data_IF_228737932611
#
_entry.id   IF_228737932611
#
_cell.length_a   1.000
_cell.length_b   1.000
_cell.length_c   1.000
_cell.angle_alpha   90.00
_cell.angle_beta   90.00
_cell.angle_gamma   90.00
#
_symmetry.space_group_name_H-M   'P 1'
#
loop_
_entity.id
_entity.type
_entity.pdbx_description
1 polymer ?
#
# COMPACT_ATOMS: atom_id res chain seq x y z
N UNK A 1 -39.26 -18.12 14.80
CA UNK A 1 -37.51 -18.33 13.72
C UNK A 1 -37.03 -17.22 14.31
N UNK A 2 -35.73 -17.13 14.34
CA UNK A 2 -34.30 -16.89 13.95
C UNK A 2 -34.49 -16.09 12.71
N UNK A 3 -34.16 -14.84 12.81
CA UNK A 3 -33.62 -14.74 11.19
C UNK A 3 -31.97 -15.15 10.84
N UNK A 4 -31.78 -15.54 9.54
CA UNK A 4 -29.99 -15.92 9.66
C UNK A 4 -29.80 -14.72 9.30
N UNK A 5 -28.82 -14.13 9.53
CA UNK A 5 -27.71 -12.55 9.11
C UNK A 5 -26.06 -12.77 9.47
N UNK A 6 -25.41 -12.42 8.28
CA UNK A 6 -24.43 -12.37 7.93
C UNK A 6 -24.02 -11.83 9.35
N UNK A 7 -22.26 -12.12 9.90
CA UNK A 7 -21.63 -11.56 11.03
C UNK A 7 -21.28 -10.25 11.17
N UNK A 8 -21.19 -10.37 9.64
CA UNK A 8 -20.45 -8.31 8.99
C UNK A 8 -21.53 -7.49 9.27
N UNK A 9 -23.19 -7.65 8.44
CA UNK A 9 -23.73 -7.08 8.48
C UNK A 9 -24.85 -7.25 9.76
N UNK A 10 -24.76 -8.22 11.02
CA UNK A 10 -25.09 -8.17 12.51
C UNK A 10 -24.57 -7.14 13.14
N UNK A 11 -22.92 -6.97 12.79
CA UNK A 11 -22.36 -6.11 13.98
C UNK A 11 -22.23 -4.27 13.29
N UNK A 12 -22.53 -4.12 12.09
CA UNK A 12 -23.19 -2.73 11.63
C UNK A 12 -24.27 -2.29 11.82
N UNK A 13 -25.04 -3.21 12.05
CA UNK A 13 -26.60 -2.99 12.52
C UNK A 13 -26.51 -2.59 14.61
N UNK A 14 -25.46 -3.48 14.98
CA UNK A 14 -25.55 -3.59 16.29
C UNK A 14 -24.82 -1.81 16.70
N UNK A 15 -23.56 -1.87 16.13
CA UNK A 15 -22.63 -0.70 15.87
C UNK A 15 -23.04 0.73 15.50
N UNK A 16 -23.93 0.61 14.94
CA UNK A 16 -24.05 1.99 14.10
C UNK A 16 -25.52 2.25 14.53
N UNK A 17 -26.61 1.13 14.22
CA UNK A 17 -27.88 1.83 14.09
C UNK A 17 -28.54 1.16 16.02
N UNK A 18 -27.93 0.50 16.60
CA UNK A 18 -28.96 0.26 17.39
C UNK A 18 -28.17 0.72 19.28
N UNK A 19 -26.66 0.18 19.13
CA UNK A 19 -26.32 0.66 20.32
C UNK A 19 -26.04 2.46 20.93
N UNK A 20 -26.20 3.45 19.35
CA UNK A 20 -26.12 5.17 19.99
C UNK A 20 -27.73 5.04 20.54
N UNK A 21 -28.35 4.38 20.16
CA UNK A 21 -29.99 4.74 20.66
C UNK A 21 -29.76 4.73 22.22
N UNK A 22 -30.50 6.01 22.20
CA UNK A 22 -30.35 6.38 24.17
C UNK A 22 -28.93 7.02 24.55
N UNK A 23 -28.32 7.79 23.72
CA UNK A 23 -27.20 8.36 23.51
C UNK A 23 -27.08 9.17 22.96
N UNK A 24 -26.25 10.24 23.37
CA UNK A 24 -25.96 11.72 22.71
C UNK A 24 -25.15 11.33 21.34
N UNK A 25 -25.42 12.34 20.29
CA UNK A 25 -24.88 11.73 18.89
C UNK A 25 -23.67 11.84 19.00
N UNK A 26 -22.72 12.77 19.89
CA UNK A 26 -21.44 13.08 20.30
C UNK A 26 -20.51 11.58 21.09
N UNK A 27 -21.30 10.83 21.45
CA UNK A 27 -20.85 9.85 22.36
C UNK A 27 -20.03 8.70 21.34
N UNK A 28 -18.53 8.84 22.02
CA UNK A 28 -17.84 7.87 21.62
C UNK A 28 -17.96 6.41 21.63
N UNK A 29 -18.06 5.54 20.74
CA UNK A 29 -17.93 4.37 20.72
C UNK A 29 -17.49 3.10 21.47
N UNK A 30 -16.15 4.07 21.77
CA UNK A 30 -15.56 3.26 22.80
C UNK A 30 -16.06 3.05 24.17
N UNK A 31 -17.05 3.80 24.84
CA UNK A 31 -17.71 3.79 25.79
C UNK A 31 -19.07 3.33 25.39
N UNK A 32 -19.70 2.98 24.04
CA UNK A 32 -20.68 1.98 23.59
C UNK A 32 -20.23 0.64 24.00
N UNK A 33 -19.19 0.48 23.56
CA UNK A 33 -18.68 -1.35 23.95
C UNK A 33 -18.21 -1.24 25.06
N UNK A 34 -18.85 -0.28 26.24
CA UNK A 34 -18.56 -1.17 27.64
C UNK A 34 -16.66 -1.15 27.89
N UNK A 35 -15.49 -0.13 27.26
CA UNK A 35 -14.53 -0.20 27.66
C UNK A 35 -14.62 0.84 28.36
N UNK A 36 -14.26 0.09 29.59
CA UNK A 36 -14.12 0.95 31.21
C UNK A 36 -12.78 1.37 30.83
N UNK A 37 -12.42 2.84 30.92
CA UNK A 37 -11.65 3.71 30.83
C UNK A 37 -10.74 3.39 31.82
N UNK A 38 -9.70 1.83 32.12
CA UNK A 38 -8.94 1.56 32.70
C UNK A 38 -8.00 2.13 31.63
N UNK A 39 -7.46 3.37 32.16
CA UNK A 39 -6.16 4.46 31.55
C UNK A 39 -5.88 3.56 30.30
N UNK A 40 -5.42 3.15 29.42
CA UNK A 40 -4.37 2.34 28.41
C UNK A 40 -3.68 3.79 27.77
N UNK A 41 -2.65 4.55 28.26
CA UNK A 41 -2.21 5.34 27.85
C UNK A 41 -2.15 4.77 26.02
N UNK A 42 -2.25 5.58 25.02
CA UNK A 42 -1.99 4.99 23.65
C UNK A 42 -3.00 4.37 22.54
N UNK A 43 -4.45 4.53 23.36
CA UNK A 43 -5.77 4.12 22.75
C UNK A 43 -6.53 5.31 22.11
N UNK A 44 -6.05 5.42 20.92
CA UNK A 44 -6.42 6.12 19.92
C UNK A 44 -8.06 6.46 19.38
N UNK A 45 -8.93 6.66 20.40
CA UNK A 45 -10.09 7.24 20.37
C UNK A 45 -9.65 8.50 21.01
N UNK A 46 -10.07 9.44 19.91
CA UNK A 46 -10.05 11.03 19.20
C UNK A 46 -11.30 11.72 20.60
N UNK A 47 -10.81 11.69 22.02
CA UNK A 47 -11.44 12.70 22.99
C UNK A 47 -11.47 13.89 22.03
N UNK A 48 -12.62 14.20 21.01
CA UNK A 48 -13.30 15.34 20.54
C UNK A 48 -14.09 15.78 22.12
N UNK A 49 -13.01 16.43 22.46
CA UNK A 49 -13.52 17.26 24.18
C UNK A 49 -15.35 17.85 23.79
N UNK A 50 -16.29 16.61 24.17
CA UNK A 50 -17.48 16.99 24.52
C UNK A 50 -17.28 17.66 26.46
N UNK A 51 -17.52 18.89 26.37
CA UNK A 51 -18.17 19.03 27.12
C UNK A 51 -19.49 18.77 28.25
N UNK A 52 -19.07 18.09 28.87
CA UNK A 52 -21.16 17.34 28.77
C UNK A 52 -22.42 17.93 29.23
N UNK A 53 -22.15 19.25 28.88
CA UNK A 53 -23.47 19.76 29.20
C UNK A 53 -24.70 20.59 28.17
N UNK A 54 -23.94 20.15 26.80
CA UNK A 54 -24.22 20.64 25.60
C UNK A 54 -23.94 20.17 24.24
N UNK A 55 -24.89 18.67 24.47
CA UNK A 55 -24.15 17.98 22.94
C UNK A 55 -25.52 18.86 22.03
N UNK A 56 -24.16 19.91 20.96
CA UNK A 56 -25.46 20.47 20.11
C UNK A 56 -26.09 19.12 19.00
N UNK A 57 -25.54 17.99 18.96
CA UNK A 57 -26.19 17.00 18.05
C UNK A 57 -27.58 16.46 17.99
N UNK A 58 -27.70 16.53 19.56
CA UNK A 58 -28.66 16.02 19.71
C UNK A 58 -28.94 14.44 20.21
N UNK A 59 -30.00 13.84 20.60
CA UNK A 59 -30.20 12.62 20.73
C UNK A 59 -30.89 11.42 20.23
N UNK A 60 -29.81 10.02 20.32
CA UNK A 60 -30.71 8.98 19.71
C UNK A 60 -31.99 8.50 20.03
N UNK A 61 -32.84 8.55 20.19
CA UNK A 61 -34.07 8.28 20.93
C UNK A 61 -34.17 6.49 20.53
N UNK A 62 -34.92 5.98 21.58
CA UNK A 62 -35.08 4.52 21.79
C UNK A 62 -34.31 3.83 22.70
N UNK A 63 -34.64 2.77 23.16
CA UNK A 63 -33.29 2.13 24.13
C UNK A 63 -32.61 0.88 22.73
N UNK A 64 -31.31 0.70 23.02
CA UNK A 64 -30.54 -0.04 21.82
C UNK A 64 -31.40 -1.74 22.30
N UNK A 65 -31.55 -2.39 21.26
CA UNK A 65 -32.11 -3.97 21.46
C UNK A 65 -31.06 -4.63 22.56
N UNK A 66 -31.95 -5.73 22.97
CA UNK A 66 -31.51 -6.57 23.49
C UNK A 66 -29.94 -8.01 22.66
N UNK A 67 -29.92 -7.95 21.88
CA UNK A 67 -29.23 -8.74 21.06
C UNK A 67 -28.35 -7.93 20.61
N UNK A 68 -28.44 -6.32 20.59
CA UNK A 68 -26.85 -5.56 19.99
C UNK A 68 -26.31 -5.25 21.46
N UNK A 69 -26.80 -5.60 22.82
CA UNK A 69 -26.05 -5.11 23.95
C UNK A 69 -25.20 -6.97 24.08
N UNK A 70 -25.91 -7.96 23.47
CA UNK A 70 -24.95 -9.04 23.52
C UNK A 70 -24.03 -9.12 22.54
N UNK A 71 -24.08 -8.59 21.41
CA UNK A 71 -22.80 -8.11 20.29
C UNK A 71 -21.90 -7.58 21.09
N UNK A 72 -22.31 -6.38 21.64
CA UNK A 72 -21.11 -5.92 22.12
C UNK A 72 -20.29 -6.47 23.05
N UNK A 73 -20.82 -7.21 24.01
CA UNK A 73 -20.24 -7.95 24.78
C UNK A 73 -19.39 -8.90 24.48
N UNK A 74 -19.84 -9.43 23.33
CA UNK A 74 -19.05 -10.46 22.79
C UNK A 74 -17.78 -9.58 21.76
N UNK A 75 -18.22 -8.51 21.37
CA UNK A 75 -16.81 -7.93 21.12
C UNK A 75 -15.98 -7.56 22.40
N UNK A 76 -16.48 -7.11 23.31
CA UNK A 76 -15.73 -6.79 24.47
C UNK A 76 -14.83 -7.54 24.61
N UNK A 77 -15.16 -8.99 24.42
CA UNK A 77 -14.31 -10.32 24.97
C UNK A 77 -13.44 -10.59 23.60
N UNK A 78 -13.34 -10.03 22.92
CA UNK A 78 -12.25 -10.56 21.97
C UNK A 78 -10.81 -9.99 22.30
N UNK A 79 -9.80 -10.79 21.76
CA UNK A 79 -8.31 -10.43 22.21
C UNK A 79 -7.78 -8.82 22.03
N UNK A 80 -7.21 -7.95 22.53
CA UNK A 80 -6.78 -6.94 22.11
C UNK A 80 -5.50 -6.92 21.33
N UNK A 81 -4.93 -7.97 21.51
CA UNK A 81 -3.67 -8.66 20.74
C UNK A 81 -3.13 -9.35 19.94
N UNK A 82 -3.45 -9.22 18.70
CA UNK A 82 -3.18 -10.78 17.60
C UNK A 82 -1.52 -10.00 17.00
N UNK A 83 -1.24 -11.42 16.81
CA UNK A 83 0.12 -11.54 16.36
C UNK A 83 0.56 -12.50 15.13
N UNK A 84 1.25 -12.35 14.22
CA UNK A 84 1.41 -13.28 13.42
C UNK A 84 2.53 -14.24 14.47
N UNK A 85 2.13 -16.03 14.23
CA UNK A 85 2.88 -16.83 14.64
C UNK A 85 4.41 -17.36 14.68
N UNK A 86 4.02 -17.03 13.25
CA UNK A 86 5.10 -17.84 12.11
C UNK A 86 6.05 -16.87 10.87
N UNK A 87 6.85 -17.41 10.76
CA UNK A 87 7.71 -16.17 9.41
C UNK A 87 7.08 -16.75 8.12
N UNK A 88 6.67 -17.90 8.26
CA UNK A 88 5.80 -18.52 7.17
C UNK A 88 4.54 -17.84 6.97
N UNK A 89 3.46 -17.56 8.57
CA UNK A 89 2.40 -16.78 7.89
C UNK A 89 2.31 -15.32 7.70
N UNK A 90 3.71 -14.77 8.24
CA UNK A 90 3.91 -13.08 7.77
C UNK A 90 4.60 -13.25 5.75
N UNK A 91 4.94 -13.87 5.44
CA UNK A 91 5.05 -14.85 3.89
C UNK A 91 4.04 -15.18 3.54
N UNK A 92 2.81 -15.39 3.56
CA UNK A 92 1.52 -15.35 3.25
C UNK A 92 0.73 -14.60 3.51
N UNK A 93 1.25 -13.30 4.34
CA UNK A 93 0.37 -12.09 4.23
C UNK A 93 0.98 -10.93 3.05
N UNK A 94 2.46 -11.17 2.51
CA UNK A 94 3.01 -10.86 1.70
C UNK A 94 2.79 -11.22 0.18
N UNK A 95 2.08 -12.86 0.24
CA UNK A 95 1.86 -13.35 -1.40
C UNK A 95 3.08 -12.96 -3.05
N UNK A 96 1.99 -12.12 -3.83
CA UNK A 96 3.46 -11.99 -4.74
C UNK A 96 4.37 -10.98 -4.38
N UNK A 97 4.11 -9.66 -3.27
CA UNK A 97 5.08 -9.24 -3.20
C UNK A 97 6.19 -9.73 -2.08
N UNK A 98 6.26 -11.52 -1.95
CA UNK A 98 7.28 -11.83 -0.84
C UNK A 98 8.68 -11.87 -1.42
N UNK A 99 8.74 -12.21 -2.96
CA UNK A 99 10.15 -11.93 -3.30
C UNK A 99 10.96 -10.80 -2.93
N UNK A 100 10.52 -9.93 -3.04
CA UNK A 100 10.78 -8.35 -3.61
C UNK A 100 10.72 -7.89 -1.44
N UNK A 101 10.23 -8.51 -0.82
CA UNK A 101 10.06 -7.89 0.63
C UNK A 101 10.99 -7.93 1.56
N UNK A 102 12.29 -8.35 1.29
CA UNK A 102 13.45 -8.17 2.08
C UNK A 102 12.96 -8.46 3.60
N UNK A 103 13.58 -7.81 4.18
CA UNK A 103 12.96 -7.70 5.80
C UNK A 103 11.73 -7.41 6.45
N UNK A 104 10.56 -7.40 5.23
CA UNK A 104 9.31 -6.90 5.44
C UNK A 104 8.84 -8.45 6.41
N UNK A 105 8.81 -9.60 5.99
CA UNK A 105 8.34 -10.38 6.56
C UNK A 105 9.03 -10.72 8.10
N UNK A 106 10.18 -10.73 8.51
CA UNK A 106 10.55 -10.24 9.62
C UNK A 106 10.01 -8.77 10.31
N UNK A 107 9.78 -7.80 9.62
CA UNK A 107 8.68 -6.77 10.90
C UNK A 107 7.20 -6.97 10.58
N UNK A 108 7.06 -7.77 10.13
CA UNK A 108 5.19 -8.23 9.79
C UNK A 108 5.44 -9.05 11.23
N UNK A 109 6.02 -10.36 12.00
CA UNK A 109 6.30 -10.98 12.70
C UNK A 109 5.90 -10.24 14.03
N UNK A 110 6.89 -8.99 13.91
CA UNK A 110 6.95 -8.30 15.23
C UNK A 110 5.86 -7.44 15.73
N UNK A 111 5.13 -7.04 14.56
CA UNK A 111 3.47 -6.35 14.69
C UNK A 111 2.50 -6.84 15.47
N UNK A 112 1.44 -6.02 15.90
CA UNK A 112 0.81 -6.44 17.07
C UNK A 112 -1.04 -5.62 16.27
N UNK A 113 -1.31 -6.20 15.98
CA UNK A 113 -2.75 -6.21 16.11
C UNK A 113 -3.81 -6.07 17.06
N UNK A 114 -4.90 -5.20 17.31
CA UNK A 114 -6.09 -4.96 18.01
C UNK A 114 -7.37 -5.38 17.02
N UNK A 115 -7.48 -7.21 17.37
CA UNK A 115 -8.57 -7.48 16.32
C UNK A 115 -9.93 -6.59 16.66
N UNK A 116 -10.58 -6.47 18.08
CA UNK A 116 -11.41 -5.93 18.85
C UNK A 116 -11.59 -4.30 18.21
N UNK A 117 -10.40 -3.76 18.04
CA UNK A 117 -10.59 -2.06 17.53
C UNK A 117 -10.77 -2.23 16.11
N UNK A 118 -10.42 -3.18 15.50
CA UNK A 118 -10.18 -3.33 13.97
C UNK A 118 -11.61 -3.11 13.64
N UNK A 119 -12.27 -4.79 14.16
CA UNK A 119 -14.06 -5.14 14.19
C UNK A 119 -15.22 -3.71 14.10
N UNK A 120 -14.64 -2.93 15.15
CA UNK A 120 -15.44 -1.80 15.88
C UNK A 120 -15.01 -1.07 14.71
N UNK A 121 -14.19 -0.53 14.08
CA UNK A 121 -13.64 0.43 13.33
C UNK A 121 -14.26 0.15 11.80
N UNK A 122 -14.46 -0.91 11.47
CA UNK A 122 -15.01 -1.50 9.87
C UNK A 122 -16.67 -1.46 10.30
N UNK A 123 -16.97 -2.13 11.99
CA UNK A 123 -18.54 -1.63 11.50
C UNK A 123 -19.08 -0.96 11.18
N UNK A 124 -18.57 0.28 12.00
CA UNK A 124 -19.09 1.53 12.29
C UNK A 124 -18.63 2.45 10.48
N UNK A 125 -17.77 2.19 10.28
CA UNK A 125 -17.48 2.76 8.88
C UNK A 125 -18.00 2.07 7.83
N UNK A 126 -18.50 0.79 7.81
CA UNK A 126 -19.38 0.10 6.91
C UNK A 126 -18.42 -0.11 5.70
N UNK A 127 -17.46 -0.56 5.83
CA UNK A 127 -16.06 -0.98 5.04
C UNK A 127 -15.14 -2.20 5.29
N UNK A 128 -14.86 -3.11 4.86
CA UNK A 128 -13.74 -3.59 5.18
C UNK A 128 -12.43 -2.92 5.04
N UNK A 129 -11.20 -4.23 6.03
CA UNK A 129 -10.25 -3.43 6.18
C UNK A 129 -9.69 -3.23 4.30
N UNK A 130 -8.53 -2.68 3.84
CA UNK A 130 -8.02 -2.87 2.19
C UNK A 130 -6.94 -3.99 2.43
N UNK A 131 -7.20 -4.55 1.46
CA UNK A 131 -6.21 -5.76 1.05
C UNK A 131 -5.92 -5.55 -0.28
N UNK A 132 -6.17 -5.30 -1.00
CA UNK A 132 -5.90 -5.00 -2.35
C UNK A 132 -5.95 -3.50 -2.81
N UNK A 133 -4.41 -4.07 -3.93
CA UNK A 133 -3.19 -3.25 -3.80
C UNK A 133 -2.76 -3.54 -5.04
N UNK A 134 -2.78 -1.82 -5.74
CA UNK A 134 -1.91 -1.96 -7.47
C UNK A 134 -0.63 -2.78 -7.20
N UNK A 135 -0.51 -3.12 -8.20
CA UNK A 135 1.35 -3.64 -8.26
C UNK A 135 2.09 -2.73 -7.97
N UNK A 136 2.96 -3.51 -6.89
CA UNK A 136 4.08 -2.09 -6.50
C UNK A 136 5.25 -1.64 -7.77
N UNK A 137 4.99 -0.54 -8.06
CA UNK A 137 6.38 -0.05 -8.34
C UNK A 137 7.45 0.26 -8.21
N UNK A 138 8.57 -0.17 -8.82
CA UNK A 138 9.84 -0.03 -8.33
C UNK A 138 10.18 1.35 -8.93
N UNK A 139 10.74 1.71 -8.03
CA UNK A 139 11.49 3.35 -8.03
C UNK A 139 12.98 3.60 -7.92
N UNK A 140 13.72 4.24 -8.47
CA UNK A 140 15.05 4.05 -8.41
C UNK A 140 15.36 5.56 -6.90
N UNK A 141 16.25 4.57 -5.95
CA UNK A 141 16.75 5.10 -4.51
C UNK A 141 16.75 6.58 -5.41
N UNK A 142 16.37 7.01 -4.63
CA UNK A 142 16.42 8.84 -4.18
C UNK A 142 16.97 9.30 -2.52
N UNK A 143 18.03 10.47 -2.47
CA UNK A 143 18.55 10.72 -1.39
C UNK A 143 18.14 12.10 -1.51
N UNK A 144 17.89 12.61 -0.52
CA UNK A 144 18.11 14.60 -0.43
C UNK A 144 19.53 14.71 -0.06
N UNK A 145 20.25 15.82 -0.38
CA UNK A 145 21.45 16.19 -0.27
C UNK A 145 20.99 18.07 -0.34
N UNK A 146 21.74 18.60 0.42
CA UNK A 146 21.79 19.96 0.21
C UNK A 146 22.21 20.19 -0.65
N UNK A 147 22.16 21.85 -1.45
CA UNK A 147 23.33 21.95 -2.66
C UNK A 147 23.94 23.19 -1.68
N UNK A 148 25.09 23.92 -2.73
CA UNK A 148 26.27 24.56 -1.91
C UNK A 148 25.23 25.80 -1.52
N UNK A 149 24.27 26.04 -1.90
CA UNK A 149 23.09 27.13 -1.58
C UNK A 149 22.07 26.88 -0.47
N UNK A 150 22.67 25.45 0.33
CA UNK A 150 21.81 24.81 1.62
C UNK A 150 20.16 24.75 1.03
N UNK A 151 20.00 24.14 0.02
CA UNK A 151 18.59 23.66 -0.54
C UNK A 151 18.69 22.68 -0.92
N UNK A 152 17.53 22.03 -0.13
CA UNK A 152 17.29 20.46 -0.69
C UNK A 152 16.92 20.08 -1.75
N UNK A 153 17.76 18.97 -2.14
CA UNK A 153 17.54 18.63 -3.38
C UNK A 153 17.64 16.92 -3.73
N UNK A 154 16.82 16.24 -4.37
CA UNK A 154 16.48 15.11 -4.45
C UNK A 154 17.62 14.87 -5.75
N UNK A 155 18.34 13.39 -5.45
CA UNK A 155 19.10 12.82 -7.02
C UNK A 155 19.11 11.12 -6.57
N UNK A 156 18.85 10.53 -7.61
CA UNK A 156 18.95 9.44 -8.04
C UNK A 156 20.64 8.77 -7.68
N UNK A 157 20.45 7.64 -6.31
CA UNK A 157 21.97 6.85 -6.23
C UNK A 157 21.88 5.90 -7.03
N UNK A 158 23.06 6.21 -8.18
CA UNK A 158 23.71 5.64 -8.95
C UNK A 158 25.13 4.88 -8.59
N UNK A 159 25.20 3.61 -8.27
CA UNK A 159 26.81 3.45 -7.37
C UNK A 159 27.30 2.24 -9.24
N UNK A 160 28.20 2.24 -8.72
CA UNK A 160 29.24 1.22 -9.89
C UNK A 160 30.37 0.76 -9.24
N UNK A 161 31.02 -0.15 -9.44
CA UNK A 161 32.60 -0.16 -9.08
C UNK A 161 33.22 0.09 -9.72
N UNK A 162 34.57 0.97 -8.64
CA UNK A 162 35.83 1.53 -8.81
C UNK A 162 36.88 1.04 -10.15
N UNK A 163 37.80 0.69 -10.31
CA UNK A 163 39.10 0.30 -10.65
C UNK A 163 39.43 0.19 -9.41
N UNK A 164 39.11 -0.27 -8.28
CA UNK A 164 39.61 -1.00 -7.72
C UNK A 164 38.86 -2.01 -7.10
N UNK A 165 37.57 -1.89 -7.87
CA UNK A 165 36.27 -3.03 -7.88
C UNK A 165 35.66 -2.70 -5.94
N UNK A 166 35.96 -1.60 -5.73
CA UNK A 166 34.82 -1.42 -4.53
C UNK A 166 33.94 -0.51 -4.84
N UNK A 167 32.92 -0.66 -4.29
CA UNK A 167 31.54 0.07 -4.67
C UNK A 167 31.69 1.60 -4.60
N UNK A 168 31.69 2.36 -5.34
CA UNK A 168 31.62 4.26 -5.18
C UNK A 168 30.58 4.59 -6.02
N UNK A 169 29.76 5.78 -5.14
CA UNK A 169 28.91 6.70 -5.91
C UNK A 169 29.28 7.22 -7.12
N UNK A 170 28.42 6.82 -8.16
CA UNK A 170 29.18 7.62 -9.41
C UNK A 170 28.07 8.99 -9.91
N UNK A 171 28.76 9.98 -9.88
CA UNK A 171 28.33 10.83 -10.26
C UNK A 171 28.44 11.63 -12.03
N UNK A 172 26.77 11.91 -12.17
CA UNK A 172 26.54 12.45 -13.63
C UNK A 172 27.32 12.81 -13.99
N UNK A 173 27.64 12.84 -14.99
CA UNK A 173 28.19 13.51 -16.36
C UNK A 173 27.63 14.51 -16.62
N UNK A 174 28.07 15.70 -17.04
CA UNK A 174 27.41 17.25 -17.30
C UNK A 174 28.01 17.70 -18.75
N UNK A 175 26.87 18.14 -19.28
CA UNK A 175 27.11 18.70 -20.68
C UNK A 175 27.73 18.09 -21.58
N UNK A 176 28.73 18.26 -22.33
CA UNK A 176 29.31 17.60 -23.68
C UNK A 176 29.85 15.85 -23.39
N UNK A 177 30.49 16.29 -22.02
CA UNK A 177 31.02 14.77 -21.50
C UNK A 177 30.01 13.88 -21.58
N UNK A 178 28.67 14.28 -21.10
CA UNK A 178 27.30 13.26 -20.85
C UNK A 178 26.45 12.69 -22.52
N UNK A 179 26.66 14.07 -23.55
CA UNK A 179 26.47 13.72 -24.76
C UNK A 179 27.81 12.61 -25.37
N UNK A 180 28.55 12.70 -25.29
CA UNK A 180 29.69 12.07 -25.71
C UNK A 180 30.19 10.73 -25.38
N UNK A 181 29.87 10.59 -24.29
CA UNK A 181 30.10 9.61 -23.26
C UNK A 181 29.35 8.76 -22.78
N UNK A 182 27.96 9.14 -22.32
CA UNK A 182 26.31 9.09 -21.51
C UNK A 182 26.83 9.65 -20.36
N UNK A 183 25.38 8.92 -19.58
CA UNK A 183 25.52 10.38 -18.04
C UNK A 183 26.47 9.43 -17.27
N UNK A 184 27.01 8.48 -17.29
CA UNK A 184 27.30 7.31 -16.32
C UNK A 184 28.92 6.40 -17.25
N UNK A 185 29.90 6.72 -16.28
CA UNK A 185 30.68 5.56 -16.49
C UNK A 185 30.50 4.05 -16.78
N UNK A 186 30.08 3.94 -18.64
CA UNK A 186 29.70 1.95 -18.22
C UNK A 186 30.72 1.60 -18.06
N UNK A 187 32.50 1.27 -17.84
CA UNK A 187 33.21 0.49 -16.88
C UNK A 187 32.98 0.01 -15.97
N UNK A 188 32.35 1.03 -15.08
CA UNK A 188 32.01 1.08 -13.44
C UNK A 188 30.89 0.72 -13.27
N UNK A 189 29.95 -0.13 -14.56
CA UNK A 189 29.17 -1.17 -14.61
C UNK A 189 27.77 0.10 -13.48
N UNK A 190 27.32 0.87 -13.95
CA UNK A 190 26.10 1.79 -12.94
C UNK A 190 25.14 0.61 -12.79
N UNK A 191 24.40 1.40 -11.64
CA UNK A 191 23.61 0.39 -10.86
C UNK A 191 22.68 1.50 -10.10
N UNK A 192 21.28 1.19 -10.03
CA UNK A 192 20.42 2.11 -9.09
C UNK A 192 20.09 0.83 -8.22
N UNK A 193 19.94 1.57 -6.77
CA UNK A 193 19.15 0.49 -5.87
C UNK A 193 17.78 0.88 -6.36
N UNK A 194 16.28 0.12 -6.60
CA UNK A 194 14.61 0.23 -6.63
C UNK A 194 14.66 0.02 -4.74
N UNK A 195 13.85 1.00 -4.53
CA UNK A 195 13.18 1.05 -3.47
C UNK A 195 11.32 0.74 -4.10
N UNK A 196 10.78 0.26 -3.74
CA UNK A 196 9.36 -0.35 -3.16
C UNK A 196 8.79 0.59 -2.64
N UNK A 197 8.04 1.68 -2.99
CA UNK A 197 7.30 2.57 -2.28
C UNK A 197 6.04 2.86 -2.77
N UNK A 198 4.83 2.33 -3.71
CA UNK A 198 3.91 2.42 -3.90
C UNK A 198 3.13 1.26 -4.50
N UNK A 199 2.69 0.44 -3.80
CA UNK A 199 3.00 0.27 -1.86
C UNK A 199 4.26 -0.32 -1.53
N UNK A 200 4.70 0.06 -0.50
CA UNK A 200 5.81 -0.49 0.03
C UNK A 200 5.71 -2.03 0.47
N UNK A 201 6.24 -3.54 0.26
CA UNK A 201 5.85 -4.84 0.33
C UNK A 201 5.08 -4.78 1.90
N UNK A 202 6.19 -4.28 3.00
CA UNK A 202 5.67 -3.88 4.55
C UNK A 202 4.23 -3.24 4.64
N UNK A 203 3.97 -2.69 3.98
CA UNK A 203 2.47 -1.76 4.43
C UNK A 203 1.44 -3.16 3.70
N UNK A 204 1.67 -3.33 2.32
CA UNK A 204 0.72 -4.15 1.72
C UNK A 204 0.79 -5.99 2.98
N UNK A 205 1.50 -6.45 3.35
CA UNK A 205 1.69 -7.29 4.14
C UNK A 205 1.00 -6.65 5.62
N UNK A 206 1.10 -5.11 6.11
CA UNK A 206 0.52 -4.97 7.17
C UNK A 206 -1.19 -5.06 7.38
N UNK A 207 -1.54 -4.35 5.48
CA UNK A 207 -3.21 -4.27 5.49
C UNK A 207 -3.66 -5.51 5.51
N UNK A 208 -2.96 -6.43 4.81
CA UNK A 208 -3.61 -7.63 4.77
C UNK A 208 -3.55 -8.62 5.69
N UNK A 209 -2.44 -8.12 6.90
CA UNK A 209 -2.58 -8.94 8.31
C UNK A 209 -3.77 -8.44 9.22
N UNK A 210 -3.72 -7.17 8.68
CA UNK A 210 -5.34 -6.46 9.68
C UNK A 210 -6.43 -6.73 9.30
N UNK A 211 -6.45 -7.24 7.72
CA UNK A 211 -7.63 -7.92 7.04
C UNK A 211 -7.86 -9.49 7.47
N UNK A 212 -6.92 -10.42 7.93
CA UNK A 212 -6.84 -11.35 8.06
C UNK A 212 -7.35 -11.28 9.81
N UNK A 213 -6.41 -10.64 10.41
CA UNK A 213 -7.33 -10.12 12.04
C UNK A 213 -8.71 -10.01 12.09
N UNK A 214 -9.26 -8.96 11.44
CA UNK A 214 -10.63 -9.20 10.77
C UNK A 214 -11.29 -10.20 10.85
N UNK A 215 -10.86 -10.76 10.03
CA UNK A 215 -12.22 -11.45 9.29
C UNK A 215 -12.03 -13.28 10.42
N UNK A 216 -11.06 -13.23 11.04
CA UNK A 216 -10.70 -14.05 12.41
C UNK A 216 -11.59 -13.78 13.30
N UNK A 217 -11.87 -12.97 13.93
CA UNK A 217 -12.16 -11.49 14.57
C UNK A 217 -13.71 -12.07 14.29
N UNK A 218 -14.15 -11.81 13.09
CA UNK A 218 -15.41 -12.14 12.78
C UNK A 218 -15.99 -13.41 13.11
N UNK A 219 -15.46 -14.53 12.32
CA UNK A 219 -15.61 -16.02 12.56
C UNK A 219 -15.33 -16.08 13.64
N UNK A 220 -14.62 -16.02 15.03
CA UNK A 220 -14.70 -16.26 16.46
C UNK A 220 -16.09 -15.04 17.03
N UNK A 221 -16.59 -13.97 16.58
CA UNK A 221 -17.75 -13.72 17.02
C UNK A 221 -19.04 -14.80 16.46
N UNK A 222 -19.28 -14.74 15.36
CA UNK A 222 -20.21 -15.66 14.57
C UNK A 222 -20.62 -16.82 15.60
N UNK A 223 -19.20 -18.06 15.63
CA UNK A 223 -19.47 -18.73 16.33
C UNK A 223 -19.48 -18.48 17.97
N UNK A 224 -19.21 -17.89 18.49
CA UNK A 224 -19.51 -17.26 19.88
C UNK A 224 -20.67 -17.00 20.38
N UNK A 225 -21.77 -16.22 19.17
CA UNK A 225 -23.18 -15.83 19.09
C UNK A 225 -24.28 -16.64 18.66
N UNK A 226 -23.75 -17.96 18.39
CA UNK A 226 -24.48 -18.96 18.07
C UNK A 226 -25.37 -19.28 18.86
N UNK A 227 -26.95 -19.30 18.72
CA UNK A 227 -27.97 -19.77 19.49
C UNK A 227 -27.71 -18.74 20.59
N UNK A 228 -27.06 -17.65 20.98
CA UNK A 228 -27.37 -16.72 21.91
C UNK A 228 -28.20 -15.47 22.25
N UNK A 229 -28.47 -15.28 20.47
CA UNK A 229 -29.01 -14.30 19.96
C UNK A 229 -30.59 -14.64 20.25
N UNK A 230 -31.70 -13.54 20.54
CA UNK A 230 -33.00 -14.05 20.42
C UNK A 230 -33.75 -13.79 19.19
N UNK A 231 -33.13 -13.08 17.76
CA UNK A 231 -33.90 -12.44 17.24
C UNK A 231 -33.26 -13.04 15.89
N UNK A 232 -31.76 -12.82 16.27
CA UNK A 232 -30.85 -13.31 15.10
C UNK A 232 -30.49 -14.93 15.21
N UNK A 233 -29.95 -15.39 14.39
CA UNK A 233 -28.58 -16.95 14.32
C UNK A 233 -27.90 -16.05 13.30
N UNK A 234 -26.48 -15.69 13.59
CA UNK A 234 -25.13 -15.35 13.17
C UNK A 234 -24.73 -15.95 12.21
N UNK A 235 -24.48 -15.63 11.14
CA UNK A 235 -23.57 -16.69 9.99
C UNK A 235 -22.13 -16.61 10.17
N UNK A 236 -21.26 -17.02 9.71
CA UNK A 236 -20.09 -17.12 9.48
C UNK A 236 -19.65 -16.29 8.30
N UNK A 237 -18.71 -15.48 8.17
CA UNK A 237 -18.19 -14.16 7.74
C UNK A 237 -18.39 -14.56 6.18
N UNK A 238 -18.87 -13.90 5.25
CA UNK A 238 -19.00 -14.36 3.94
C UNK A 238 -17.79 -13.93 3.19
N UNK A 239 -17.11 -13.22 4.06
CA UNK A 239 -15.41 -12.77 3.03
C UNK A 239 -14.79 -13.90 2.96
N UNK A 240 -14.22 -13.59 2.16
CA UNK A 240 -12.45 -15.08 2.13
C UNK A 240 -11.76 -14.89 3.08
N UNK A 241 -10.97 -15.86 3.49
CA UNK A 241 -10.01 -15.84 4.60
C UNK A 241 -8.73 -14.63 3.91
N UNK A 242 -8.33 -15.05 2.46
CA UNK A 242 -7.21 -14.86 2.43
C UNK A 242 -7.35 -14.60 0.67
N UNK A 243 -8.02 -13.26 0.47
CA UNK A 243 -8.78 -13.26 -1.23
C UNK A 243 -7.50 -12.89 -2.02
N UNK A 244 -5.98 -12.33 -1.43
CA UNK A 244 -4.77 -12.38 -2.62
C UNK A 244 -4.20 -14.24 -3.01
N UNK A 245 -4.66 -14.82 -2.24
CA UNK A 245 -4.06 -15.97 -2.37
C UNK A 245 -5.27 -16.53 -3.31
N UNK A 246 -5.23 -16.76 -4.58
CA UNK A 246 -5.81 -16.64 -5.76
C UNK A 246 -5.36 -18.52 -5.57
N UNK A 247 -6.30 -19.37 -5.51
CA UNK A 247 -5.66 -20.97 -5.89
C UNK A 247 -5.93 -21.08 -7.12
N UNK A 248 -6.18 -20.11 -7.86
CA UNK A 248 -6.62 -20.15 -9.34
C UNK A 248 -5.34 -20.41 -10.32
N UNK A 249 -5.05 -21.55 -10.88
CA UNK A 249 -3.53 -21.25 -11.35
C UNK A 249 -3.33 -20.15 -11.84
N UNK A 250 -1.92 -19.47 -11.11
CA UNK A 250 -1.41 -18.55 -12.00
C UNK A 250 -1.01 -19.18 -13.34
N UNK A 251 -1.93 -18.79 -13.94
CA UNK A 251 -1.34 -18.63 -15.58
C UNK A 251 -0.02 -17.79 -15.52
N UNK A 252 1.25 -18.25 -15.56
CA UNK A 252 2.13 -17.42 -16.08
C UNK A 252 1.95 -17.57 -17.35
N UNK A 253 1.04 -15.85 -17.53
CA UNK A 253 1.92 -15.08 -18.87
C UNK A 253 3.15 -14.86 -19.15
N UNK A 254 4.04 -15.44 -18.35
CA UNK A 254 5.32 -15.82 -19.36
C UNK A 254 4.70 -16.30 -20.41
N UNK A 255 5.43 -15.39 -21.62
CA UNK A 255 4.75 -15.19 -22.95
C UNK A 255 5.54 -16.80 -23.61
N UNK A 256 5.00 -17.69 -23.22
CA UNK A 256 5.45 -18.84 -23.57
C UNK A 256 4.65 -19.70 -24.71
N UNK A 257 3.32 -19.19 -24.94
CA UNK A 257 1.99 -19.54 -25.99
C UNK A 257 2.35 -18.39 -26.93
N UNK A 258 3.42 -18.58 -27.65
CA UNK A 258 3.46 -17.28 -28.94
C UNK A 258 4.88 -17.31 -29.04
N UNK A 259 5.99 -17.67 -28.73
CA UNK A 259 7.40 -18.34 -29.03
C UNK A 259 7.39 -18.68 -30.15
N UNK A 260 7.60 -17.93 -31.70
CA UNK A 260 7.82 -18.84 -32.68
C UNK A 260 8.71 -20.31 -32.61
N UNK A 261 8.35 -21.16 -33.41
CA UNK A 261 9.58 -22.12 -32.84
C UNK A 261 10.95 -22.33 -33.18
N UNK A 262 11.20 -20.84 -33.60
CA UNK A 262 12.60 -20.90 -33.53
C UNK A 262 13.51 -19.96 -32.52
N UNK A 263 13.06 -20.28 -31.10
CA UNK A 263 13.37 -19.33 -29.95
C UNK A 263 13.85 -20.17 -28.49
N UNK A 264 13.62 -21.28 -29.01
CA UNK A 264 13.65 -22.36 -28.14
C UNK A 264 15.62 -23.09 -27.83
N UNK A 265 16.31 -22.55 -29.09
CA UNK A 265 17.98 -22.94 -29.35
C UNK A 265 18.33 -22.13 -29.37
N UNK A 266 18.22 -20.38 -29.67
CA UNK A 266 19.15 -19.12 -29.59
C UNK A 266 19.36 -18.83 -28.14
N UNK A 267 20.64 -19.20 -27.52
CA UNK A 267 21.08 -18.05 -26.48
C UNK A 267 20.58 -16.91 -26.82
N UNK A 268 19.32 -16.16 -26.13
CA UNK A 268 19.09 -14.73 -25.72
C UNK A 268 20.17 -14.17 -25.77
N UNK A 269 20.77 -13.33 -26.99
CA UNK A 269 21.44 -12.49 -26.48
C UNK A 269 21.31 -11.47 -25.38
N UNK A 270 21.98 -11.72 -24.56
CA UNK A 270 21.31 -10.73 -22.54
C UNK A 270 21.38 -9.09 -23.18
N UNK A 271 21.71 -8.53 -24.08
CA UNK A 271 21.48 -7.35 -24.92
C UNK A 271 20.46 -7.30 -26.16
N UNK A 272 19.76 -6.47 -25.86
CA UNK A 272 18.66 -6.87 -27.76
C UNK A 272 20.01 -5.87 -28.42
N UNK A 273 20.39 -6.40 -29.58
CA UNK A 273 21.41 -6.18 -30.74
C UNK A 273 20.57 -4.60 -31.17
N UNK A 274 20.44 -3.44 -30.48
CA UNK A 274 20.45 -2.38 -30.88
C UNK A 274 20.92 -2.48 -32.59
N UNK A 275 20.45 -2.33 -33.75
CA UNK A 275 20.99 -1.84 -34.86
C UNK A 275 21.67 -0.77 -35.33
N UNK A 276 22.74 -0.11 -35.38
CA UNK A 276 23.80 0.45 -35.62
C UNK A 276 23.39 1.77 -35.74
N UNK A 277 23.45 2.47 -34.69
CA UNK A 277 22.59 3.73 -34.81
C UNK A 277 22.78 4.31 -36.16
N UNK A 278 21.73 4.68 -36.62
CA UNK A 278 21.49 5.41 -38.13
C UNK A 278 22.30 6.70 -38.19
N UNK A 279 22.68 7.04 -39.38
CA UNK A 279 23.19 8.68 -38.88
C UNK A 279 21.92 9.55 -38.33
N UNK A 280 22.46 10.31 -37.27
CA UNK A 280 21.55 11.25 -36.68
C UNK A 280 20.54 11.80 -37.55
N UNK A 281 19.17 11.98 -36.96
CA UNK A 281 18.18 12.17 -37.62
C UNK A 281 18.46 13.73 -38.07
N UNK A 282 19.18 14.34 -39.19
CA UNK A 282 18.89 15.95 -39.42
C UNK A 282 18.08 16.52 -38.94
N UNK A 283 18.31 17.45 -37.87
CA UNK A 283 17.29 18.52 -37.13
C UNK A 283 16.80 19.09 -38.17
N UNK A 284 15.49 20.11 -39.20
CA UNK A 284 14.78 20.55 -39.79
C UNK A 284 15.86 22.15 -39.88
N UNK A 285 16.35 22.36 -39.02
CA UNK A 285 17.02 23.81 -38.53
C UNK A 285 18.48 23.65 -38.87
N UNK A 286 19.22 22.28 -38.71
CA UNK A 286 20.30 22.20 -39.28
C UNK A 286 20.14 21.37 -41.04
N UNK A 287 19.05 21.20 -41.77
CA UNK A 287 18.74 20.85 -42.74
C UNK A 287 18.57 22.54 -43.41
N UNK A 288 18.06 23.37 -42.81
CA UNK A 288 17.97 24.42 -43.54
C UNK A 288 19.12 25.32 -43.37
N UNK A 289 19.72 25.27 -42.64
CA UNK A 289 21.44 25.74 -42.29
C UNK A 289 22.91 25.34 -43.17
N UNK A 290 22.69 24.24 -43.64
CA UNK A 290 23.04 23.77 -44.59
C UNK A 290 22.72 24.26 -45.96
N UNK A 291 21.44 24.15 -46.38
CA UNK A 291 21.08 24.79 -47.62
C UNK A 291 21.64 26.78 -47.24
N UNK A 292 22.04 26.91 -46.43
CA UNK A 292 22.38 28.67 -46.70
C UNK A 292 21.27 29.62 -46.65
N UNK A 293 19.95 29.04 -46.20
CA UNK A 293 18.89 29.90 -46.19
C UNK A 293 18.82 30.76 -44.86
N UNK A 294 19.38 30.32 -43.76
CA UNK A 294 19.46 30.58 -42.46
C UNK A 294 20.48 30.57 -41.33
N UNK A 295 20.73 31.43 -40.98
CA UNK A 295 22.28 31.60 -40.04
C UNK A 295 21.83 31.13 -38.56
N UNK A 296 21.97 29.33 -38.84
CA UNK A 296 21.51 28.41 -37.18
C UNK A 296 21.38 29.28 -36.13
N UNK A 297 22.74 30.13 -36.02
CA UNK A 297 22.82 30.92 -34.79
C UNK A 297 21.79 31.89 -34.45
N UNK A 298 21.26 32.80 -35.19
CA UNK A 298 19.93 33.29 -35.17
C UNK A 298 18.83 32.85 -35.00
N UNK A 299 18.67 31.85 -35.86
CA UNK A 299 17.36 31.21 -35.85
C UNK A 299 17.42 30.39 -34.25
N UNK A 300 18.28 30.25 -33.78
CA UNK A 300 17.90 29.45 -32.36
C UNK A 300 17.97 30.19 -31.45
N UNK A 301 18.76 31.47 -31.30
CA UNK A 301 17.95 32.73 -30.24
C UNK A 301 16.84 32.96 -30.88
N UNK A 302 16.06 33.42 -31.73
CA UNK A 302 15.13 33.49 -32.14
C UNK A 302 14.31 32.91 -31.60
N UNK A 303 14.10 31.29 -31.85
CA UNK A 303 13.33 30.62 -31.03
C UNK A 303 13.03 30.64 -30.06
N UNK A 304 14.35 30.55 -28.89
CA UNK A 304 14.87 30.87 -27.45
C UNK A 304 13.96 32.07 -27.27
N UNK A 305 14.18 33.39 -27.95
CA UNK A 305 13.10 34.45 -27.41
C UNK A 305 11.92 34.64 -27.51
N UNK A 306 11.21 33.62 -28.25
CA UNK A 306 10.19 33.66 -28.65
C UNK A 306 9.26 32.45 -27.68
N UNK A 307 9.83 31.63 -27.08
CA UNK A 307 9.74 30.70 -25.89
C UNK A 307 9.78 31.18 -24.43
N UNK A 308 10.03 32.85 -24.51
CA UNK A 308 10.47 33.09 -23.17
C UNK A 308 9.23 34.65 -23.30
N UNK A 309 8.75 35.07 -24.26
CA UNK A 309 7.73 35.88 -24.37
C UNK A 309 6.32 35.27 -24.27
#
# INVERSE_FOLDING_TARGET
MKKLIDIEKLLQWAMRDELPKGRPVSAEIGHVIGRRHRRRPFSLALNAGVLPDVDCFGFVPGEPHPDAWLVAEAVSGLVTEGRLETLDDAVLMLGEFAPIAGDAAAALLMKVWNPQAIVVSHAVLHRRPPWQFEMASPYPAQYEYRDKAGSLRTRTRVEGYGMDGHLVELRPRRGRAAQARGVYDLACAPRCHLVWNDPAPLAVGDARAEYFAWRAALASLAAGLAGQLTSFEPTPPAAPAMPWILDDEIVTRVLSDGLPPGLLGEKLRLQPQRPAAGPPVESSIEREARRGEVNYRAAVRAKRLAARA
#
